data_IF_157743327526
#
_entry.id   IF_157743327526
#
_cell.length_a   1.000
_cell.length_b   1.000
_cell.length_c   1.000
_cell.angle_alpha   90.00
_cell.angle_beta   90.00
_cell.angle_gamma   90.00
#
_symmetry.space_group_name_H-M   'P 1'
#
loop_
_entity.id
_entity.type
_entity.pdbx_description
1 polymer ?
#
# COMPACT_ATOMS: atom_id res chain seq x y z
N UNK A 1 0.31 18.30 15.27
CA UNK A 1 1.57 17.24 14.91
C UNK A 1 0.75 15.86 14.44
N UNK A 2 0.91 15.73 13.27
CA UNK A 2 0.49 14.74 12.12
C UNK A 2 0.88 13.52 12.39
N UNK A 3 0.56 12.45 13.34
CA UNK A 3 0.80 11.25 12.83
C UNK A 3 0.37 10.42 12.16
N UNK A 4 1.15 10.27 11.28
CA UNK A 4 1.05 9.29 10.05
C UNK A 4 0.93 7.94 10.44
N UNK A 5 -0.19 7.67 11.46
CA UNK A 5 -0.62 6.09 11.35
C UNK A 5 -1.50 5.76 10.56
N UNK A 6 -0.87 5.07 9.44
CA UNK A 6 -1.39 4.30 8.51
C UNK A 6 -2.27 3.28 8.95
N UNK A 7 -3.27 3.51 8.75
CA UNK A 7 -4.75 2.55 9.54
C UNK A 7 -4.31 0.99 8.38
N UNK A 8 -3.71 0.43 9.61
CA UNK A 8 -3.56 -1.07 8.70
C UNK A 8 -5.15 -1.60 8.88
N UNK A 9 -5.18 -2.91 7.88
CA UNK A 9 -6.10 -3.55 7.82
C UNK A 9 -6.47 -4.80 8.82
N UNK A 10 -7.59 -5.04 9.50
CA UNK A 10 -7.71 -6.14 10.43
C UNK A 10 -7.19 -7.73 9.64
N UNK A 11 -8.13 -7.74 8.40
CA UNK A 11 -7.90 -8.79 8.15
C UNK A 11 -6.55 -9.35 7.26
N UNK A 12 -6.02 -10.59 7.69
CA UNK A 12 -4.75 -11.12 7.52
C UNK A 12 -4.08 -10.97 6.01
N UNK A 13 -5.19 -11.30 4.86
CA UNK A 13 -4.78 -11.38 3.32
C UNK A 13 -4.67 -9.67 3.55
N UNK A 14 -5.85 -8.82 3.41
CA UNK A 14 -5.55 -7.39 3.24
C UNK A 14 -4.51 -6.80 4.39
N UNK A 15 -3.93 -7.30 5.00
CA UNK A 15 -2.77 -6.85 5.87
C UNK A 15 -1.39 -7.47 5.12
N UNK A 16 -1.46 -8.88 4.56
CA UNK A 16 0.09 -8.99 3.76
C UNK A 16 0.05 -7.80 2.26
N UNK A 17 -1.11 -7.78 1.96
CA UNK A 17 -0.95 -6.67 0.79
C UNK A 17 -0.87 -5.33 0.74
N UNK A 18 -0.93 -5.03 1.92
CA UNK A 18 -0.96 -3.71 2.70
C UNK A 18 0.67 -3.42 3.23
N UNK A 19 1.24 -4.83 3.69
CA UNK A 19 2.89 -4.95 3.91
C UNK A 19 3.70 -4.94 2.44
N UNK A 20 3.25 -5.53 1.60
CA UNK A 20 3.75 -5.63 0.49
C UNK A 20 3.56 -4.38 -0.36
N UNK A 21 2.90 -3.64 -0.23
CA UNK A 21 2.73 -2.01 -0.98
C UNK A 21 3.59 -1.02 0.05
N UNK A 22 3.72 -1.50 0.94
CA UNK A 22 4.56 -0.62 1.89
C UNK A 22 6.32 -0.62 1.92
N UNK A 23 6.79 -2.38 1.42
CA UNK A 23 7.73 -2.77 0.94
C UNK A 23 8.48 -2.46 0.21
N UNK A 24 6.86 -2.31 -1.15
CA UNK A 24 7.33 -2.12 -2.79
C UNK A 24 6.17 -1.33 -3.26
N UNK A 25 5.76 0.13 -2.39
CA UNK A 25 5.15 0.82 -3.44
C UNK A 25 5.13 1.14 -4.59
N UNK A 26 5.87 0.82 -5.40
CA UNK A 26 6.41 0.98 -6.87
C UNK A 26 5.41 -0.38 -7.72
N UNK A 27 5.49 -1.25 -7.27
CA UNK A 27 4.73 -2.52 -7.09
C UNK A 27 3.13 -2.06 -8.07
N UNK A 28 3.10 -2.02 -9.39
CA UNK A 28 1.79 -1.87 -9.93
C UNK A 28 1.24 -3.01 -9.50
N UNK A 29 0.46 -3.25 -8.76
CA UNK A 29 -1.05 -4.46 -8.04
C UNK A 29 -1.96 -3.47 -8.46
N UNK A 30 -3.02 -3.71 -8.81
CA UNK A 30 -4.14 -3.05 -9.30
C UNK A 30 -5.18 -4.30 -8.13
N UNK A 31 -6.16 -2.52 -8.15
CA UNK A 31 -7.30 -3.02 -7.28
C UNK A 31 -8.36 -4.90 -7.93
N UNK A 32 -8.18 -5.24 -9.00
CA UNK A 32 -8.20 -6.01 -9.63
C UNK A 32 -7.71 -7.57 -9.30
N UNK A 33 -6.14 -7.13 -9.28
CA UNK A 33 -5.22 -8.06 -9.16
C UNK A 33 -5.73 -9.05 -7.56
N UNK A 34 -6.16 -7.46 -6.29
CA UNK A 34 -5.97 -8.08 -5.29
C UNK A 34 -7.26 -8.46 -4.96
N UNK A 35 -8.44 -8.18 -5.82
CA UNK A 35 -9.51 -9.22 -6.45
C UNK A 35 -9.65 -10.33 -6.11
N UNK A 36 -8.61 -10.75 -7.17
CA UNK A 36 -8.44 -11.99 -7.82
C UNK A 36 -8.11 -13.07 -6.81
N UNK A 37 -6.94 -12.35 -6.13
CA UNK A 37 -6.16 -12.65 -5.00
C UNK A 37 -6.74 -13.40 -4.10
N UNK A 38 -8.02 -11.95 -3.23
CA UNK A 38 -8.81 -12.01 -2.66
C UNK A 38 -9.88 -13.53 -2.66
N UNK A 39 -10.36 -13.97 -4.08
CA UNK A 39 -11.07 -14.84 -4.70
C UNK A 39 -12.63 -13.72 -4.50
N UNK A 40 -12.69 -12.32 -4.92
CA UNK A 40 -13.66 -11.30 -4.26
C UNK A 40 -13.72 -10.27 -5.39
N UNK A 41 -15.09 -10.06 -5.51
CA UNK A 41 -14.87 -9.11 -6.94
C UNK A 41 -14.14 -7.32 -5.97
N UNK A 42 -13.90 -6.56 -7.08
CA UNK A 42 -13.06 -5.19 -6.86
C UNK A 42 -14.40 -4.26 -5.91
N UNK A 43 -15.67 -4.24 -6.62
CA UNK A 43 -16.55 -3.41 -5.22
C UNK A 43 -16.62 -4.05 -3.76
N UNK A 44 -16.61 -5.58 -3.54
CA UNK A 44 -16.55 -5.78 -2.21
C UNK A 44 -15.08 -5.85 -1.80
N UNK A 45 -14.31 -5.77 -2.22
CA UNK A 45 -12.79 -5.39 -1.68
C UNK A 45 -12.90 -4.01 -1.74
N UNK A 46 -13.22 -2.83 -2.19
CA UNK A 46 -13.16 -1.61 -1.86
C UNK A 46 -13.76 -1.16 -1.27
N UNK A 47 -15.12 -1.75 -0.79
CA UNK A 47 -15.89 -1.64 0.41
C UNK A 47 -15.47 -2.36 1.85
N UNK A 48 -14.81 -3.27 1.75
CA UNK A 48 -14.09 -3.60 2.97
C UNK A 48 -12.90 -3.27 3.28
N UNK A 49 -12.45 -2.70 2.81
CA UNK A 49 -11.14 -2.19 2.85
C UNK A 49 -11.54 -0.39 3.50
N UNK A 50 -12.44 0.01 2.78
CA UNK A 50 -12.50 1.35 3.26
C UNK A 50 -13.33 0.95 4.46
N UNK A 51 -14.17 -0.55 4.75
CA UNK A 51 -14.67 -0.31 6.20
C UNK A 51 -13.75 -0.21 7.21
N UNK A 52 -12.93 -1.44 6.96
CA UNK A 52 -11.16 -1.55 7.50
C UNK A 52 -10.27 -0.72 7.64
N UNK A 53 -9.86 0.31 6.81
CA UNK A 53 -9.03 1.46 7.09
C UNK A 53 -9.80 2.77 6.90
N UNK A 54 -11.14 3.16 6.91
CA UNK A 54 -11.49 4.39 6.62
C UNK A 54 -11.37 5.22 5.48
N UNK A 55 -10.01 4.49 4.59
CA UNK A 55 -9.69 5.15 3.34
C UNK A 55 -10.09 4.72 2.48
N UNK A 56 -10.21 5.46 1.41
CA UNK A 56 -10.14 4.66 -0.18
C UNK A 56 -8.74 4.35 -0.66
N UNK A 57 -9.02 3.40 -1.38
CA UNK A 57 -7.43 2.35 -2.02
C UNK A 57 -6.49 3.32 -2.35
N UNK A 58 -6.34 4.47 -3.15
CA UNK A 58 -5.89 5.38 -4.06
C UNK A 58 -5.45 6.07 -2.53
N UNK A 59 -6.17 6.65 -1.84
CA UNK A 59 -5.62 7.97 -0.78
C UNK A 59 -4.68 6.65 0.21
N UNK A 60 -5.08 5.28 0.48
CA UNK A 60 -4.24 4.77 1.60
C UNK A 60 -2.75 4.27 0.68
N UNK A 61 -2.98 4.30 -0.63
CA UNK A 61 -1.35 3.93 -0.92
C UNK A 61 -0.57 5.57 -1.48
N UNK A 62 -1.10 6.55 -1.74
CA UNK A 62 -0.51 7.89 -1.02
C UNK A 62 0.08 8.28 -0.01
N UNK A 63 -0.77 7.66 1.68
CA UNK A 63 -0.31 7.92 2.75
C UNK A 63 0.66 6.77 2.71
N UNK A 64 0.42 5.45 2.27
CA UNK A 64 1.56 4.62 2.73
C UNK A 64 3.14 5.52 1.44
N UNK A 65 2.58 5.30 0.52
CA UNK A 65 4.06 5.72 0.11
C UNK A 65 4.33 7.24 0.31
N UNK A 66 3.67 8.40 0.88
CA UNK A 66 4.63 9.31 1.43
C UNK A 66 4.70 8.82 2.78
N UNK A 67 4.42 7.87 3.45
CA UNK A 67 5.65 7.65 4.94
C UNK A 67 6.69 6.89 4.38
N UNK A 68 6.81 5.85 3.57
CA UNK A 68 7.90 5.46 2.90
C UNK A 68 9.03 6.33 2.60
N UNK A 69 8.67 7.42 1.52
CA UNK A 69 9.16 8.25 1.06
C UNK A 69 9.44 9.27 1.96
N UNK A 70 9.05 9.64 3.32
CA UNK A 70 9.52 10.57 4.46
C UNK A 70 10.69 9.44 5.12
N UNK A 71 10.31 8.10 5.21
CA UNK A 71 11.69 7.66 5.85
C UNK A 71 12.62 7.65 5.20
N UNK A 72 12.95 7.59 3.83
CA UNK A 72 14.25 7.56 2.96
C UNK A 72 14.42 8.73 2.73
N UNK A 73 14.04 10.61 3.45
CA UNK A 73 14.33 11.52 2.71
C UNK A 73 14.72 12.11 4.25
N UNK A 74 15.23 11.46 5.45
CA UNK A 74 15.35 11.69 6.18
C UNK A 74 17.27 11.88 6.44
N UNK A 75 18.13 10.98 5.14
CA UNK A 75 19.81 10.85 4.99
C UNK A 75 19.84 11.09 3.92
N UNK A 76 20.26 12.17 3.45
CA UNK A 76 20.70 12.42 1.79
C UNK A 76 22.21 11.12 1.67
N UNK A 77 20.60 10.39 0.37
CA UNK A 77 21.73 9.63 -0.59
C UNK A 77 20.52 9.04 -1.19
N UNK A 78 20.21 9.58 -2.55
CA UNK A 78 19.39 8.88 -3.81
C UNK A 78 18.81 7.37 -3.69
N UNK A 79 17.59 7.53 -3.75
CA UNK A 79 16.80 6.70 -4.36
C UNK A 79 16.51 5.92 -5.33
N UNK A 80 18.12 5.86 -5.97
CA UNK A 80 17.05 5.22 -7.80
C UNK A 80 17.24 3.94 -7.26
N UNK A 81 17.12 3.30 -6.31
CA UNK A 81 16.69 1.98 -6.29
C UNK A 81 15.45 1.65 -6.75
N UNK A 82 14.39 2.50 -6.69
CA UNK A 82 13.37 2.87 -6.44
C UNK A 82 11.93 2.67 -7.47
N UNK A 83 13.03 2.36 -8.90
CA UNK A 83 12.19 2.57 -10.10
C UNK A 83 12.61 1.60 -10.74
N UNK A 84 13.23 0.37 -10.34
CA UNK A 84 13.29 -0.87 -11.39
C UNK A 84 12.93 -1.59 -10.55
N UNK A 85 11.57 -2.52 -11.16
CA UNK A 85 11.43 -3.51 -11.02
C UNK A 85 11.96 -4.72 -11.12
N UNK A 86 13.21 -5.03 -11.00
CA UNK A 86 13.62 -5.83 -11.49
C UNK A 86 13.95 -7.15 -10.45
N UNK A 87 13.17 -8.24 -10.87
CA UNK A 87 13.54 -9.36 -10.90
C UNK A 87 15.28 -9.71 -10.47
N UNK A 88 15.87 -10.10 -9.25
CA UNK A 88 16.74 -11.14 -9.35
C UNK A 88 16.64 -12.41 -8.95
#
# INVERSE_FOLDING_TARGET
>A
EVGFSLPLPRHPRLLGLCNELIEEPGRLITLHDWAARLGTSEKTLMRMFQRETGLSFRGWRQAGTAAVFAVCTGRGRQCDAYRAGLRL
#
